data_IF_816710727862
#
_entry.id   IF_816710727862
#
_cell.length_a   1.000
_cell.length_b   1.000
_cell.length_c   1.000
_cell.angle_alpha   90.00
_cell.angle_beta   90.00
_cell.angle_gamma   90.00
#
_symmetry.space_group_name_H-M   'P 1'
#
loop_
_entity.id
_entity.type
_entity.pdbx_description
1 polymer ?
#
# COMPACT_ATOMS: atom_id res chain seq x y z
N UNK A 1 -7.55 28.78 -5.45
CA UNK A 1 -7.88 27.49 -6.09
C UNK A 1 -7.48 26.37 -5.00
N UNK A 2 -8.39 26.07 -4.20
CA UNK A 2 -7.99 24.69 -3.75
C UNK A 2 -7.61 23.04 -4.46
N UNK A 3 -5.95 23.22 -4.70
CA UNK A 3 -5.92 22.34 -5.03
C UNK A 3 -6.08 21.03 -4.46
N UNK A 4 -7.62 20.29 -5.20
CA UNK A 4 -8.10 18.73 -4.65
C UNK A 4 -6.83 17.91 -5.44
N UNK A 5 -6.17 17.64 -4.42
CA UNK A 5 -4.96 16.63 -4.25
C UNK A 5 -5.82 15.74 -4.09
N UNK A 6 -6.02 14.63 -5.23
CA UNK A 6 -7.09 13.27 -4.77
C UNK A 6 -6.55 12.94 -3.68
N UNK A 7 -7.45 12.64 -2.60
CA UNK A 7 -7.15 11.36 -1.87
C UNK A 7 -5.87 9.95 -2.46
N UNK A 8 -6.13 9.59 -3.92
CA UNK A 8 -5.21 9.04 -4.39
C UNK A 8 -3.87 9.16 -5.05
N UNK A 9 -4.15 10.82 -4.92
CA UNK A 9 -2.42 11.31 -5.07
C UNK A 9 -1.71 11.40 -3.75
N UNK A 10 -2.10 11.63 -2.80
CA UNK A 10 -1.66 11.75 -1.19
C UNK A 10 -1.33 10.43 -0.93
N UNK A 11 -2.23 9.34 -1.25
CA UNK A 11 -1.78 7.84 -1.04
C UNK A 11 -0.78 7.31 -1.99
N UNK A 12 -1.02 7.67 -3.59
CA UNK A 12 0.41 7.12 -4.35
C UNK A 12 1.41 7.77 -3.63
N UNK A 13 1.45 8.95 -3.29
CA UNK A 13 3.02 9.89 -2.92
C UNK A 13 3.46 8.66 -1.77
N UNK A 14 2.52 8.30 -0.70
CA UNK A 14 2.74 7.80 0.77
C UNK A 14 3.13 6.45 0.40
N UNK A 15 2.48 5.73 -0.74
CA UNK A 15 3.14 4.19 -1.26
C UNK A 15 4.31 4.63 -1.96
N UNK A 16 5.06 5.68 -2.78
CA UNK A 16 5.55 5.75 -3.24
C UNK A 16 7.10 6.38 -2.19
N UNK A 17 6.33 6.60 -1.03
CA UNK A 17 7.53 7.10 0.24
C UNK A 17 8.27 5.38 0.79
N UNK A 18 7.17 4.68 0.89
CA UNK A 18 7.35 3.25 1.39
C UNK A 18 7.04 2.04 0.52
N UNK A 19 7.96 2.83 -0.94
CA UNK A 19 7.73 1.48 -2.24
C UNK A 19 8.17 0.23 -1.88
N UNK A 20 9.16 0.10 -1.12
CA UNK A 20 9.47 -0.99 -0.86
C UNK A 20 8.37 -2.10 -0.15
N UNK A 21 7.45 -1.46 0.81
CA UNK A 21 6.67 -1.73 1.36
C UNK A 21 6.13 -2.19 0.57
N UNK A 22 5.37 -1.21 -0.67
CA UNK A 22 3.98 -1.17 -1.06
C UNK A 22 4.35 -2.45 -2.51
N UNK A 23 5.44 -2.24 -2.69
CA UNK A 23 6.20 -3.72 -3.83
C UNK A 23 6.35 -5.05 -2.85
N UNK A 24 6.46 -5.32 -1.58
CA UNK A 24 5.96 -6.40 -0.93
C UNK A 24 4.96 -6.61 -0.59
N UNK A 25 3.81 -6.08 -0.71
CA UNK A 25 2.45 -6.19 -0.12
C UNK A 25 2.13 -6.78 -1.79
N UNK A 26 2.37 -5.80 -2.64
CA UNK A 26 1.70 -6.00 -4.48
C UNK A 26 1.91 -7.34 -4.63
N UNK A 27 3.76 -7.65 -4.50
CA UNK A 27 4.27 -9.16 -4.47
C UNK A 27 3.51 -10.26 -3.92
N UNK A 28 3.00 -10.04 -2.68
CA UNK A 28 2.48 -10.89 -2.13
C UNK A 28 1.02 -11.42 -2.33
N UNK A 29 0.13 -10.00 -2.69
CA UNK A 29 -0.85 -9.94 -3.41
C UNK A 29 -0.79 -10.61 -5.07
N UNK A 30 -0.01 -10.79 -5.77
CA UNK A 30 0.51 -11.24 -7.46
C UNK A 30 0.82 -12.53 -7.18
N UNK A 31 1.55 -13.17 -5.95
CA UNK A 31 1.69 -14.53 -5.62
C UNK A 31 0.72 -15.10 -5.49
N UNK A 32 -0.43 -15.02 -4.76
CA UNK A 32 -1.50 -15.76 -4.56
C UNK A 32 -2.56 -14.86 -4.99
N UNK A 33 -2.89 -14.47 -6.47
CA UNK A 33 -4.03 -13.67 -7.01
C UNK A 33 -5.20 -14.29 -7.08
N UNK A 34 -5.04 -15.45 -7.00
CA UNK A 34 -6.43 -16.22 -6.67
C UNK A 34 -7.03 -16.65 -5.29
N UNK A 35 -6.06 -16.65 -4.81
CA UNK A 35 -6.92 -17.04 -3.19
C UNK A 35 -6.38 -15.60 -2.57
N UNK A 36 -6.32 -14.63 -3.14
CA UNK A 36 -6.40 -12.96 -2.34
C UNK A 36 -7.25 -13.41 -0.68
N UNK A 37 -6.85 -13.83 -0.07
CA UNK A 37 -7.76 -13.58 1.30
C UNK A 37 -7.85 -12.89 1.92
N UNK A 38 -8.57 -11.94 3.13
CA UNK A 38 -8.19 -11.63 3.77
C UNK A 38 -7.23 -11.84 4.48
N UNK A 39 -6.35 -10.99 5.73
CA UNK A 39 -4.94 -11.28 6.42
C UNK A 39 -3.55 -12.09 5.81
N UNK A 40 -3.84 -12.51 4.35
CA UNK A 40 -3.22 -12.95 3.64
C UNK A 40 -1.77 -11.80 3.46
N UNK A 41 -2.01 -11.23 3.09
CA UNK A 41 -0.67 -9.95 2.95
C UNK A 41 -0.79 -9.36 4.51
N UNK A 42 -1.69 -9.42 5.41
CA UNK A 42 -1.69 -8.89 7.34
C UNK A 42 -0.11 -7.98 7.35
N UNK A 43 0.91 -8.64 7.23
CA UNK A 43 2.31 -8.33 8.00
C UNK A 43 2.48 -6.95 6.62
N UNK A 44 2.88 -7.05 5.36
CA UNK A 44 2.98 -6.20 4.55
C UNK A 44 2.19 -5.25 4.47
N UNK A 45 0.78 -5.05 4.39
CA UNK A 45 0.09 -4.11 4.66
C UNK A 45 0.31 -3.42 6.35
N UNK A 46 0.56 -3.75 7.31
CA UNK A 46 1.16 -3.09 8.42
C UNK A 46 1.83 -2.72 8.10
N UNK A 47 2.98 -2.82 7.86
CA UNK A 47 3.95 -2.32 7.60
C UNK A 47 4.10 -1.24 6.40
N UNK A 48 2.90 -1.35 5.34
CA UNK A 48 2.93 -0.14 4.40
C UNK A 48 2.10 0.49 5.33
N UNK A 49 0.98 0.63 6.24
CA UNK A 49 0.11 1.34 6.92
C UNK A 49 1.14 1.91 8.21
N UNK A 50 1.76 1.50 8.70
CA UNK A 50 3.12 2.46 9.78
C UNK A 50 3.82 3.24 8.94
N UNK A 51 4.22 3.23 7.66
CA UNK A 51 4.65 3.25 6.83
C UNK A 51 3.82 4.89 6.22
N UNK A 52 2.97 5.08 5.91
CA UNK A 52 1.30 5.74 5.92
C UNK A 52 1.38 6.39 7.03
N UNK A 53 1.42 6.18 8.11
CA UNK A 53 1.46 6.60 9.26
C UNK A 53 2.28 7.88 9.59
N UNK A 54 3.24 7.95 9.66
CA UNK A 54 4.67 8.26 10.17
C UNK A 54 4.77 9.48 8.95
#
# INVERSE_FOLDING_TARGET
MPNRTRPIEKVAKATAKCSTEAAAYGKCVLADYDSVHKDMCVKEFMRLKDCFVE
#
